data_IF_147871250994
#
_entry.id   IF_147871250994
#
_cell.length_a   1.000
_cell.length_b   1.000
_cell.length_c   1.000
_cell.angle_alpha   90.00
_cell.angle_beta   90.00
_cell.angle_gamma   90.00
#
_symmetry.space_group_name_H-M   'P 1'
#
loop_
_entity.id
_entity.type
_entity.pdbx_description
1 polymer ?
#
# COMPACT_ATOMS: atom_id res chain seq x y z
N UNK A 1 -5.45 70.45 -27.81
CA UNK A 1 -4.67 69.03 -28.01
C UNK A 1 -4.49 68.36 -27.29
N UNK A 2 -5.11 68.93 -25.66
CA UNK A 2 -4.78 68.03 -24.45
C UNK A 2 -5.94 67.10 -24.35
N UNK A 3 -6.92 67.13 -24.70
CA UNK A 3 -7.98 66.32 -24.42
C UNK A 3 -8.23 65.34 -25.51
N UNK A 4 -7.72 64.69 -26.43
CA UNK A 4 -7.50 64.14 -27.27
C UNK A 4 -5.83 63.07 -27.09
N UNK A 5 -5.10 63.22 -26.11
CA UNK A 5 -4.33 62.56 -25.51
C UNK A 5 -4.40 62.25 -24.44
N UNK A 6 -5.57 62.75 -23.68
CA UNK A 6 -6.02 61.92 -22.33
C UNK A 6 -6.80 61.45 -22.44
N UNK A 7 -7.60 60.95 -24.06
CA UNK A 7 -8.73 60.32 -24.08
C UNK A 7 -7.58 58.54 -24.94
N UNK A 8 -6.57 58.56 -25.98
CA UNK A 8 -5.61 57.82 -26.30
C UNK A 8 -5.06 56.94 -24.72
N UNK A 9 -5.00 57.72 -23.23
CA UNK A 9 -4.44 57.46 -22.18
C UNK A 9 -5.21 56.44 -21.72
N UNK A 10 -6.53 57.11 -21.69
CA UNK A 10 -7.06 56.27 -20.82
C UNK A 10 -7.85 54.78 -21.64
N UNK A 11 -8.11 55.06 -23.02
CA UNK A 11 -7.90 53.98 -23.56
C UNK A 11 -6.93 52.66 -23.49
N UNK A 12 -6.06 53.14 -23.23
CA UNK A 12 -4.81 52.53 -23.21
C UNK A 12 -4.72 51.58 -21.70
N UNK A 13 -4.99 52.27 -21.20
CA UNK A 13 -4.90 51.62 -19.57
C UNK A 13 -6.39 51.09 -19.36
N UNK A 14 -7.65 51.20 -20.26
CA UNK A 14 -8.51 50.53 -20.01
C UNK A 14 -8.42 48.85 -20.73
N UNK A 15 -7.46 49.01 -21.84
CA UNK A 15 -7.37 47.44 -22.79
C UNK A 15 -6.36 46.98 -21.97
N UNK A 16 -5.15 47.69 -21.14
CA UNK A 16 -4.58 46.73 -20.11
C UNK A 16 -5.40 46.04 -18.99
N UNK A 17 -6.17 46.55 -18.59
CA UNK A 17 -6.94 46.21 -17.20
C UNK A 17 -7.94 44.89 -18.15
N UNK A 18 -8.18 44.81 -19.13
CA UNK A 18 -9.16 43.96 -19.73
C UNK A 18 -8.59 42.79 -20.47
N UNK A 19 -6.88 43.28 -20.81
CA UNK A 19 -6.47 42.29 -21.05
C UNK A 19 -5.65 41.52 -19.50
N UNK A 20 -5.73 42.05 -18.32
CA UNK A 20 -5.43 41.50 -17.44
C UNK A 20 -6.46 40.55 -16.99
N UNK A 21 -7.70 41.20 -17.10
CA UNK A 21 -9.10 40.09 -16.78
C UNK A 21 -8.97 38.78 -17.07
N UNK A 22 -9.01 39.01 -18.61
CA UNK A 22 -9.12 37.69 -19.98
C UNK A 22 -7.57 36.76 -19.58
N UNK A 23 -6.49 37.30 -19.11
CA UNK A 23 -5.35 36.71 -18.40
C UNK A 23 -5.71 35.72 -17.13
N UNK A 24 -6.23 36.50 -16.32
CA UNK A 24 -6.85 35.76 -15.05
C UNK A 24 -7.93 34.64 -15.42
N UNK A 25 -8.81 34.80 -15.78
CA UNK A 25 -10.08 34.08 -16.49
C UNK A 25 -9.19 32.60 -17.05
N UNK A 26 -8.08 33.15 -17.87
CA UNK A 26 -7.54 31.59 -18.81
C UNK A 26 -6.29 31.17 -17.72
N UNK A 27 -6.18 31.94 -17.15
CA UNK A 27 -5.23 31.62 -16.05
C UNK A 27 -5.72 30.56 -15.51
N UNK A 28 -7.03 30.78 -14.58
CA UNK A 28 -7.97 30.03 -13.62
C UNK A 28 -8.20 28.67 -14.71
N UNK A 29 -9.08 28.89 -15.41
CA UNK A 29 -9.18 28.00 -16.95
C UNK A 29 -8.14 26.58 -16.76
N UNK A 30 -7.11 27.50 -17.39
CA UNK A 30 -6.33 26.43 -17.56
C UNK A 30 -5.41 25.58 -16.33
N UNK A 31 -5.67 26.22 -14.98
CA UNK A 31 -5.20 25.56 -13.98
C UNK A 31 -6.31 24.33 -13.83
N UNK A 32 -7.78 24.45 -14.22
CA UNK A 32 -8.77 23.27 -13.90
C UNK A 32 -8.49 22.51 -14.81
N UNK A 33 -8.30 22.92 -16.15
CA UNK A 33 -7.84 21.67 -17.29
C UNK A 33 -6.90 20.77 -16.80
N UNK A 34 -5.57 21.81 -16.49
CA UNK A 34 -4.11 21.26 -15.98
C UNK A 34 -4.84 19.82 -14.63
N UNK A 35 -5.64 20.41 -14.02
CA UNK A 35 -5.70 19.35 -12.22
C UNK A 35 -6.54 18.47 -12.73
N UNK A 36 -7.73 18.79 -13.80
CA UNK A 36 -7.78 17.49 -14.33
C UNK A 36 -7.48 16.29 -15.03
N UNK A 37 -6.35 16.84 -15.45
CA UNK A 37 -5.74 16.00 -16.57
C UNK A 37 -6.21 15.96 -18.18
N UNK A 38 -6.99 16.93 -18.80
CA UNK A 38 -7.66 17.25 -19.27
C UNK A 38 -6.48 17.52 -20.72
N UNK A 39 -6.73 17.56 -22.39
CA UNK A 39 -5.71 17.21 -23.61
C UNK A 39 -6.33 18.77 -23.17
N UNK A 40 -5.10 19.43 -23.66
CA UNK A 40 -4.96 20.83 -24.74
C UNK A 40 -5.93 21.37 -25.19
N UNK A 41 -7.09 22.08 -25.27
CA UNK A 41 -7.84 22.61 -26.02
C UNK A 41 -9.03 21.71 -25.49
N UNK A 42 -9.69 20.57 -25.22
CA UNK A 42 -10.89 20.36 -24.56
C UNK A 42 -11.78 21.44 -24.44
N UNK A 43 -13.04 21.80 -24.90
CA UNK A 43 -13.60 22.62 -24.22
C UNK A 43 -14.77 22.50 -23.30
N UNK A 44 -14.19 22.97 -21.99
CA UNK A 44 -14.75 22.63 -20.48
C UNK A 44 -15.67 23.58 -21.21
N UNK A 45 -17.06 23.36 -20.30
CA UNK A 45 -18.35 24.14 -20.09
C UNK A 45 -18.83 23.51 -18.80
N UNK A 46 -19.66 24.64 -18.29
CA UNK A 46 -19.79 24.53 -16.77
C UNK A 46 -20.38 23.63 -16.66
N UNK A 47 -21.50 23.46 -17.57
CA UNK A 47 -22.47 21.79 -17.55
C UNK A 47 -21.56 20.85 -17.77
N UNK A 48 -20.30 20.38 -18.07
CA UNK A 48 -19.37 19.44 -17.65
C UNK A 48 -18.66 19.23 -17.15
N UNK A 49 -18.37 19.71 -15.96
CA UNK A 49 -17.49 19.84 -15.40
C UNK A 49 -17.62 18.83 -14.29
N UNK A 50 -18.90 18.33 -13.56
CA UNK A 50 -19.34 17.25 -12.92
C UNK A 50 -18.62 16.16 -13.76
N UNK A 51 -18.72 15.98 -15.04
CA UNK A 51 -18.78 14.62 -15.68
C UNK A 51 -17.16 14.45 -15.72
N UNK A 52 -16.45 15.86 -16.31
CA UNK A 52 -14.79 15.58 -16.03
C UNK A 52 -14.68 15.46 -14.97
N UNK A 53 -14.72 16.01 -13.49
CA UNK A 53 -14.38 15.26 -12.15
C UNK A 53 -14.24 14.18 -12.22
N UNK A 54 -15.84 13.34 -12.55
CA UNK A 54 -16.27 11.98 -12.47
C UNK A 54 -15.00 11.49 -13.12
N UNK A 55 -14.67 11.69 -14.25
CA UNK A 55 -13.71 11.05 -15.66
C UNK A 55 -12.07 11.15 -14.37
N UNK A 56 -11.99 12.39 -14.21
CA UNK A 56 -10.92 12.28 -13.54
C UNK A 56 -10.52 11.31 -12.51
N UNK A 57 -11.56 10.80 -11.63
CA UNK A 57 -11.60 10.50 -10.14
C UNK A 57 -11.78 9.34 -11.00
N UNK A 58 -12.32 8.98 -12.36
CA UNK A 58 -11.87 7.58 -12.65
C UNK A 58 -10.78 6.79 -13.04
N UNK A 59 -9.95 7.56 -14.26
CA UNK A 59 -8.98 7.59 -13.86
C UNK A 59 -7.45 7.12 -13.00
N UNK A 60 -7.97 8.60 -12.20
CA UNK A 60 -6.58 8.07 -10.62
C UNK A 60 -7.01 6.58 -9.99
N UNK A 61 -8.19 6.08 -10.26
CA UNK A 61 -8.73 5.04 -9.65
C UNK A 61 -8.26 3.70 -10.84
N UNK A 62 -8.43 3.50 -11.62
CA UNK A 62 -7.68 3.41 -13.03
C UNK A 62 -6.20 3.27 -12.37
N UNK A 63 -5.27 4.09 -12.27
CA UNK A 63 -3.84 4.14 -12.38
C UNK A 63 -3.52 3.67 -10.36
N UNK A 64 -4.56 3.67 -9.79
CA UNK A 64 -4.28 2.87 -8.70
C UNK A 64 -4.26 1.85 -8.79
N UNK A 65 -5.39 0.88 -9.65
CA UNK A 65 -5.56 -0.10 -9.79
C UNK A 65 -4.53 -1.01 -10.83
N UNK A 66 -4.19 -0.18 -11.57
CA UNK A 66 -2.55 -0.62 -12.55
C UNK A 66 -1.58 -0.46 -11.22
N UNK A 67 -1.48 0.23 -10.67
CA UNK A 67 0.09 0.41 -9.44
C UNK A 67 -0.29 -1.00 -8.52
N UNK A 68 -1.58 -1.35 -8.14
CA UNK A 68 -1.56 -2.74 -7.47
C UNK A 68 -1.30 -3.58 -8.05
N UNK A 69 -1.93 -4.10 -9.17
CA UNK A 69 -2.13 -4.84 -10.05
C UNK A 69 -0.30 -5.11 -10.35
N UNK A 70 0.62 -4.52 -10.84
CA UNK A 70 1.91 -4.71 -11.07
C UNK A 70 2.77 -4.98 -9.71
N UNK A 71 2.03 -4.28 -8.74
CA UNK A 71 2.64 -5.25 -7.22
C UNK A 71 2.41 -6.48 -7.10
N UNK A 72 1.51 -6.64 -7.40
CA UNK A 72 0.80 -8.26 -6.63
C UNK A 72 1.48 -9.27 -7.93
N UNK A 73 2.13 -8.92 -8.97
CA UNK A 73 2.35 -9.97 -10.09
C UNK A 73 3.68 -9.60 -9.50
N UNK A 74 4.52 -8.94 -9.36
CA UNK A 74 5.85 -8.74 -8.67
C UNK A 74 5.88 -9.47 -7.48
N UNK A 75 5.47 -9.81 -6.74
CA UNK A 75 4.97 -10.55 -5.44
C UNK A 75 4.49 -11.75 -5.97
N UNK A 76 3.43 -12.00 -6.65
CA UNK A 76 3.01 -13.18 -7.44
C UNK A 76 4.50 -14.35 -8.00
N UNK A 77 5.49 -13.45 -8.82
CA UNK A 77 6.84 -13.71 -9.39
C UNK A 77 7.50 -14.21 -8.28
N UNK A 78 7.88 -13.11 -7.43
CA UNK A 78 8.68 -13.69 -6.21
C UNK A 78 8.36 -15.29 -5.48
N UNK A 79 6.96 -15.35 -5.31
CA UNK A 79 5.95 -16.36 -4.58
C UNK A 79 6.08 -18.02 -5.50
N UNK A 80 6.17 -17.86 -6.61
CA UNK A 80 6.64 -18.91 -8.07
C UNK A 80 8.05 -19.08 -7.85
N UNK A 81 8.82 -18.63 -7.41
CA UNK A 81 10.06 -18.81 -7.61
C UNK A 81 10.73 -19.60 -6.29
N UNK A 82 9.72 -19.47 -5.10
CA UNK A 82 10.01 -19.89 -4.00
C UNK A 82 9.43 -21.36 -4.08
N UNK A 83 9.56 -22.23 -5.20
CA UNK A 83 8.71 -23.58 -5.53
C UNK A 83 9.06 -24.86 -4.56
N UNK A 84 9.46 -24.45 -3.37
CA UNK A 84 10.15 -25.71 -2.47
C UNK A 84 9.52 -25.26 -0.77
N UNK A 85 9.19 -24.00 -0.82
CA UNK A 85 8.32 -23.91 0.45
C UNK A 85 6.90 -23.69 1.06
N UNK A 86 6.28 -25.12 0.56
CA UNK A 86 5.02 -25.12 0.69
C UNK A 86 4.77 -25.33 2.06
N UNK A 87 3.24 -25.50 2.51
CA UNK A 87 3.16 -25.55 3.79
C UNK A 87 3.30 -26.58 4.24
N UNK A 88 3.35 -27.72 3.44
CA UNK A 88 3.35 -29.30 3.66
C UNK A 88 4.81 -29.32 3.86
N UNK A 89 5.54 -29.13 3.05
CA UNK A 89 7.09 -29.23 3.08
C UNK A 89 7.71 -28.81 4.22
N UNK A 90 7.33 -27.37 4.41
CA UNK A 90 8.00 -26.32 5.65
C UNK A 90 7.50 -27.32 7.22
N UNK A 91 6.44 -27.68 7.31
CA UNK A 91 5.60 -28.14 8.23
C UNK A 91 5.96 -29.91 8.38
N UNK A 92 6.29 -30.53 7.26
CA UNK A 92 6.52 -32.09 7.63
C UNK A 92 8.27 -31.92 7.80
N UNK A 93 8.88 -30.99 6.99
CA UNK A 93 10.63 -31.06 7.83
C UNK A 93 10.44 -30.45 9.34
N UNK A 94 9.72 -29.56 9.79
CA UNK A 94 10.04 -29.09 10.98
C UNK A 94 9.80 -30.14 12.44
N UNK A 95 8.33 -30.97 11.73
CA UNK A 95 7.72 -32.57 12.21
C UNK A 95 9.17 -33.54 12.71
N UNK A 96 9.90 -33.59 11.21
CA UNK A 96 10.55 -34.70 11.25
C UNK A 96 11.91 -33.91 12.21
N UNK A 97 12.39 -33.36 12.01
CA UNK A 97 13.34 -32.20 13.22
C UNK A 97 12.69 -32.47 14.61
N UNK A 98 11.35 -32.02 14.52
CA UNK A 98 11.24 -32.73 16.31
C UNK A 98 11.17 -33.51 16.56
N UNK A 99 10.75 -34.60 15.58
CA UNK A 99 10.37 -36.25 16.57
C UNK A 99 12.16 -36.41 16.45
N UNK A 100 13.03 -36.55 15.56
CA UNK A 100 14.33 -37.29 15.47
C UNK A 100 15.12 -36.30 16.64
N UNK A 101 14.79 -34.82 17.22
CA UNK A 101 15.35 -34.62 18.48
C UNK A 101 14.53 -34.98 19.63
N UNK A 102 13.22 -35.27 19.34
CA UNK A 102 12.60 -36.49 20.71
C UNK A 102 13.19 -37.21 21.22
N UNK A 103 13.01 -38.25 20.17
CA UNK A 103 13.71 -39.96 20.19
C UNK A 103 15.44 -39.63 20.22
N UNK A 104 16.03 -38.99 20.31
CA UNK A 104 17.66 -38.51 20.99
C UNK A 104 17.63 -37.93 22.35
N UNK A 105 16.65 -36.91 22.32
CA UNK A 105 16.21 -36.93 24.53
C UNK A 105 16.13 -37.80 24.85
N UNK A 106 14.56 -38.61 24.73
CA UNK A 106 14.30 -39.73 24.96
C UNK A 106 15.70 -40.88 25.46
N UNK A 107 16.12 -40.95 24.33
CA UNK A 107 17.36 -42.00 24.34
C UNK A 107 18.15 -41.62 25.54
N UNK A 108 18.61 -40.52 25.73
CA UNK A 108 19.70 -40.02 26.48
C UNK A 108 18.74 -40.03 28.00
N UNK A 109 17.96 -39.70 28.27
CA UNK A 109 17.38 -39.69 29.56
C UNK A 109 16.83 -41.05 30.16
N UNK A 110 16.72 -42.11 29.64
CA UNK A 110 15.99 -43.32 29.77
C UNK A 110 17.58 -44.12 29.99
N UNK A 111 18.66 -43.68 29.21
CA UNK A 111 20.46 -43.95 29.49
C UNK A 111 20.62 -43.55 30.71
N UNK A 112 20.51 -42.06 31.18
CA UNK A 112 21.19 -41.48 32.32
C UNK A 112 20.26 -41.86 33.51
N UNK A 113 18.92 -41.45 33.54
CA UNK A 113 18.41 -42.61 34.69
C UNK A 113 18.39 -44.04 35.10
N UNK A 114 18.86 -44.71 34.12
CA UNK A 114 19.00 -45.96 34.38
C UNK A 114 20.76 -46.53 35.06
N UNK A 115 21.28 -44.85 34.80
CA UNK A 115 22.68 -45.55 35.07
C UNK A 115 23.16 -44.36 35.96
N UNK A 116 22.41 -43.20 36.56
CA UNK A 116 22.52 -42.12 37.26
C UNK A 116 23.76 -42.81 38.93
N UNK A 117 22.66 -43.76 39.56
CA UNK A 117 23.32 -43.87 40.35
C UNK A 117 25.35 -44.53 40.42
N UNK A 118 26.14 -45.05 39.36
CA UNK A 118 26.77 -45.00 38.59
C UNK A 118 27.71 -43.63 37.99
N UNK A 119 27.16 -42.74 37.98
CA UNK A 119 27.82 -41.30 37.20
C UNK A 119 28.29 -40.68 38.89
N UNK A 120 29.50 -39.96 38.90
CA UNK A 120 30.25 -39.67 39.94
C UNK A 120 29.08 -38.62 39.84
N UNK A 121 29.25 -38.23 40.98
CA UNK A 121 28.45 -37.09 42.37
C UNK A 121 28.80 -35.66 41.49
N UNK A 122 29.74 -35.32 41.70
CA UNK A 122 30.36 -34.10 40.58
C UNK A 122 29.65 -33.78 39.35
N UNK A 123 29.45 -34.93 38.64
CA UNK A 123 28.78 -34.98 36.83
C UNK A 123 27.22 -35.04 36.86
N UNK A 124 26.93 -35.34 37.62
CA UNK A 124 25.11 -35.58 37.91
C UNK A 124 24.51 -34.26 37.97
N UNK A 125 25.08 -32.92 38.12
CA UNK A 125 24.73 -31.20 37.96
C UNK A 125 24.48 -30.89 36.71
N UNK A 126 25.91 -31.37 36.06
CA UNK A 126 26.32 -30.83 34.80
C UNK A 126 25.53 -31.53 33.39
N UNK A 127 25.01 -33.21 34.10
CA UNK A 127 24.33 -33.58 32.88
C UNK A 127 22.77 -33.18 33.32
N UNK A 128 22.51 -32.62 34.45
CA UNK A 128 20.97 -32.42 34.60
C UNK A 128 20.66 -30.95 34.25
N UNK A 129 21.68 -30.13 33.95
CA UNK A 129 21.57 -28.92 33.54
C UNK A 129 21.74 -29.20 31.89
N UNK A 130 22.58 -30.04 31.13
CA UNK A 130 22.51 -30.08 29.85
C UNK A 130 21.39 -30.51 29.60
N UNK A 131 20.71 -31.48 30.14
CA UNK A 131 19.60 -32.43 29.77
C UNK A 131 18.40 -31.20 30.05
N UNK A 132 18.34 -29.95 30.99
CA UNK A 132 17.28 -29.32 31.26
C UNK A 132 17.43 -27.98 29.45
N UNK A 133 18.97 -27.79 29.34
CA UNK A 133 19.06 -27.32 27.93
C UNK A 133 18.50 -27.82 27.28
N UNK A 134 18.31 -29.11 27.12
CA UNK A 134 17.48 -30.09 25.82
C UNK A 134 16.08 -29.94 25.84
N UNK A 135 15.33 -29.95 26.99
CA UNK A 135 14.16 -29.80 26.64
C UNK A 135 13.80 -28.57 26.64
N UNK A 136 14.65 -27.38 26.85
CA UNK A 136 14.46 -26.04 26.64
C UNK A 136 14.40 -25.97 25.12
N UNK A 137 14.87 -26.78 24.33
CA UNK A 137 15.35 -26.67 23.08
C UNK A 137 14.35 -27.01 22.06
N UNK A 138 14.12 -28.39 22.95
CA UNK A 138 12.71 -29.33 22.23
C UNK A 138 11.63 -28.71 22.53
N UNK A 139 11.11 -28.06 23.85
CA UNK A 139 10.41 -26.48 23.74
C UNK A 139 10.38 -25.87 22.50
N UNK A 140 11.03 -25.18 22.10
CA UNK A 140 11.26 -24.13 21.49
C UNK A 140 11.06 -25.23 19.83
N UNK A 141 11.62 -25.85 19.48
CA UNK A 141 11.32 -26.86 18.38
C UNK A 141 9.84 -26.73 17.71
N UNK A 142 8.93 -27.05 19.13
CA UNK A 142 7.42 -26.89 18.89
C UNK A 142 6.74 -25.80 18.91
N UNK A 143 7.63 -24.95 19.90
CA UNK A 143 6.57 -23.12 19.52
C UNK A 143 7.01 -23.10 17.81
N UNK A 144 7.46 -23.65 17.57
CA UNK A 144 8.25 -22.94 15.94
C UNK A 144 7.16 -23.62 15.03
N UNK A 145 6.82 -25.03 15.37
CA UNK A 145 6.03 -26.16 14.29
C UNK A 145 4.82 -24.89 14.72
N UNK A 146 4.41 -24.49 15.66
CA UNK A 146 2.67 -23.91 15.73
C UNK A 146 2.73 -22.88 15.51
N UNK A 147 3.97 -21.67 15.43
CA UNK A 147 4.13 -20.40 14.71
C UNK A 147 3.88 -20.62 13.39
N UNK A 148 4.40 -21.91 12.48
CA UNK A 148 4.52 -22.00 11.38
C UNK A 148 2.77 -22.53 10.93
N UNK A 149 2.21 -23.44 11.57
CA UNK A 149 0.80 -23.58 11.19
C UNK A 149 0.21 -22.29 11.32
N UNK A 150 -0.09 -21.20 12.61
CA UNK A 150 -0.56 -19.97 12.87
C UNK A 150 -0.32 -19.04 11.36
N UNK A 151 0.86 -18.96 11.09
CA UNK A 151 1.45 -18.27 9.89
C UNK A 151 0.38 -19.01 8.75
N UNK A 152 0.44 -19.81 8.19
CA UNK A 152 -0.22 -20.40 7.36
C UNK A 152 -1.66 -20.40 7.50
N UNK A 153 -2.61 -20.48 8.83
CA UNK A 153 -4.03 -19.89 9.31
C UNK A 153 -3.85 -18.53 8.67
N UNK A 154 -3.12 -17.82 8.97
CA UNK A 154 -3.13 -16.23 8.93
C UNK A 154 -3.06 -15.72 7.43
N UNK A 155 -1.82 -16.35 6.76
CA UNK A 155 -1.59 -16.31 5.69
C UNK A 155 -1.74 -16.86 4.19
N UNK A 156 -1.96 -17.93 4.63
CA UNK A 156 -2.15 -19.57 3.53
C UNK A 156 -2.95 -19.34 2.28
N UNK A 157 -4.47 -18.04 2.44
CA UNK A 157 -5.20 -17.88 1.31
C UNK A 157 -4.55 -16.97 0.47
N UNK A 158 -3.74 -15.84 1.06
CA UNK A 158 -3.60 -14.56 0.29
C UNK A 158 -1.67 -15.04 -0.42
N UNK A 159 -1.01 -16.54 -0.09
CA UNK A 159 0.03 -17.31 -0.70
C UNK A 159 -0.57 -17.97 -1.39
N UNK A 160 -1.74 -19.05 -1.11
CA UNK A 160 -2.75 -19.27 -2.54
C UNK A 160 -2.83 -18.26 -4.03
N UNK A 161 -2.94 -17.69 -3.47
CA UNK A 161 -3.29 -16.43 -4.50
C UNK A 161 -1.62 -16.15 -5.30
N UNK A 162 -1.14 -15.84 -4.65
CA UNK A 162 0.24 -15.16 -5.28
C UNK A 162 0.98 -16.85 -5.56
N UNK A 163 0.60 -17.94 -5.29
CA UNK A 163 0.99 -19.22 -5.66
C UNK A 163 0.13 -20.15 -7.42
N UNK A 164 -0.52 -19.08 -7.86
CA UNK A 164 -1.29 -19.59 -8.78
C UNK A 164 -0.43 -19.49 -9.61
N UNK A 165 -0.78 -20.22 -10.96
CA UNK A 165 -0.44 -20.27 -12.72
C UNK A 165 -0.68 -18.59 -13.05
N UNK A 166 0.40 -18.35 -13.95
CA UNK A 166 0.58 -16.52 -14.30
C UNK A 166 -0.95 -16.43 -14.90
N UNK A 167 -1.78 -17.12 -15.77
CA UNK A 167 -2.79 -16.99 -16.56
C UNK A 167 -3.70 -17.17 -15.15
N UNK A 168 -4.39 -17.99 -14.85
CA UNK A 168 -4.88 -18.20 -12.77
C UNK A 168 -4.87 -17.04 -12.23
N UNK A 169 -3.92 -17.02 -11.99
CA UNK A 169 -3.74 -15.23 -11.42
C UNK A 169 -4.47 -13.87 -11.83
N UNK A 170 -3.80 -13.82 -13.18
CA UNK A 170 -4.64 -12.70 -13.61
C UNK A 170 -6.09 -12.40 -13.69
N UNK A 171 -6.48 -14.02 -13.84
CA UNK A 171 -7.99 -13.81 -13.96
C UNK A 171 -8.56 -13.51 -12.65
N UNK A 172 -8.16 -14.34 -11.79
CA UNK A 172 -8.15 -14.15 -9.99
C UNK A 172 -8.23 -12.78 -9.14
N UNK A 173 -7.26 -11.78 -10.23
CA UNK A 173 -6.77 -10.59 -9.34
C UNK A 173 -7.87 -9.30 -10.64
N UNK A 174 -7.83 -10.08 -11.88
CA UNK A 174 -8.42 -8.88 -12.21
C UNK A 174 -10.12 -8.88 -12.27
N UNK A 175 -10.51 -9.87 -11.85
CA UNK A 175 -11.95 -10.29 -11.62
C UNK A 175 -12.53 -9.40 -10.64
N UNK A 176 -11.12 -8.79 -9.45
CA UNK A 176 -11.71 -8.98 -8.49
C UNK A 176 -10.92 -7.48 -7.73
N UNK A 177 -10.54 -6.67 -8.70
CA UNK A 177 -9.83 -5.30 -8.45
C UNK A 177 -11.19 -4.67 -8.65
N UNK A 178 -12.19 -4.28 -7.77
CA UNK A 178 -13.03 -3.39 -7.77
C UNK A 178 -12.40 -1.98 -7.65
N UNK A 179 -12.17 -1.05 -8.63
CA UNK A 179 -12.32 0.52 -8.53
C UNK A 179 -13.34 0.88 -7.33
N UNK A 180 -12.80 1.65 -6.47
CA UNK A 180 -13.22 2.44 -5.70
C UNK A 180 -14.53 3.44 -6.12
N UNK A 181 -15.66 3.48 -5.82
CA UNK A 181 -17.21 4.09 -5.84
C UNK A 181 -16.68 5.49 -6.35
N UNK A 182 -16.47 5.92 -7.64
CA UNK A 182 -16.41 6.83 -8.27
C UNK A 182 -17.41 8.09 -8.06
N UNK A 183 -18.72 7.15 -7.48
CA UNK A 183 -20.29 8.24 -6.92
C UNK A 183 -19.56 8.33 -5.64
N UNK A 184 -18.97 8.31 -4.90
CA UNK A 184 -18.61 8.69 -3.37
C UNK A 184 -18.24 9.56 -3.09
N UNK A 185 -16.45 9.27 -4.58
CA UNK A 185 -15.88 10.73 -4.35
C UNK A 185 -16.54 11.62 -4.81
N UNK A 186 -17.13 11.69 -5.86
CA UNK A 186 -18.03 12.88 -6.63
C UNK A 186 -18.59 13.61 -5.85
N UNK A 187 -19.80 12.68 -5.15
CA UNK A 187 -20.23 12.84 -3.68
C UNK A 187 -19.30 13.95 -2.79
N UNK A 188 -18.30 13.54 -2.40
CA UNK A 188 -17.58 14.32 -1.74
C UNK A 188 -17.51 15.55 -2.38
N UNK A 189 -16.46 15.85 -3.81
CA UNK A 189 -16.07 16.90 -3.90
C UNK A 189 -17.60 17.86 -4.66
N UNK A 190 -18.59 17.69 -4.38
CA UNK A 190 -19.70 18.15 -4.47
C UNK A 190 -20.18 19.60 -4.06
N UNK A 191 -19.60 20.26 -2.88
CA UNK A 191 -19.38 21.34 -2.49
C UNK A 191 -17.86 22.41 -3.77
N UNK A 192 -16.70 21.44 -3.84
CA UNK A 192 -16.01 22.37 -4.63
C UNK A 192 -16.69 22.27 -6.58
N UNK A 193 -17.48 21.54 -6.95
CA UNK A 193 -18.04 21.16 -8.00
C UNK A 193 -18.66 22.35 -8.58
N UNK A 194 -19.83 22.30 -7.17
CA UNK A 194 -20.55 23.90 -7.44
C UNK A 194 -19.84 25.32 -7.51
N UNK A 195 -18.48 25.30 -6.56
CA UNK A 195 -18.12 26.31 -6.70
C UNK A 195 -17.60 26.80 -7.94
N UNK A 196 -16.90 25.52 -8.53
CA UNK A 196 -16.29 25.76 -9.95
C UNK A 196 -17.51 26.27 -10.79
N UNK A 197 -18.61 25.35 -10.61
CA UNK A 197 -19.80 25.68 -12.14
C UNK A 197 -19.82 27.27 -11.73
N UNK A 198 -20.17 27.44 -10.82
CA UNK A 198 -20.81 28.95 -10.14
C UNK A 198 -19.43 29.99 -10.50
N UNK A 199 -18.46 29.77 -10.53
CA UNK A 199 -17.12 30.95 -11.22
C UNK A 199 -16.74 30.82 -12.14
N UNK A 200 -17.40 29.35 -13.20
CA UNK A 200 -17.38 29.23 -14.53
C UNK A 200 -17.91 30.60 -15.17
N UNK A 201 -19.59 30.33 -14.80
CA UNK A 201 -20.87 31.55 -14.86
C UNK A 201 -20.00 33.07 -14.95
N UNK A 202 -19.87 32.97 -13.39
CA UNK A 202 -19.16 34.19 -13.25
C UNK A 202 -18.08 35.14 -13.89
N UNK A 203 -16.84 34.68 -14.36
CA UNK A 203 -15.69 34.45 -15.25
C UNK A 203 -16.30 34.86 -16.81
N UNK A 204 -17.58 33.94 -17.45
CA UNK A 204 -18.37 34.32 -18.75
C UNK A 204 -18.94 35.71 -18.84
N UNK A 205 -20.04 36.04 -17.51
CA UNK A 205 -20.52 37.15 -17.50
C UNK A 205 -19.77 38.25 -17.11
N UNK A 206 -18.51 37.96 -16.38
CA UNK A 206 -17.40 39.58 -16.24
C UNK A 206 -16.59 39.53 -17.74
N UNK A 207 -16.52 38.54 -18.48
CA UNK A 207 -15.80 38.74 -20.04
C UNK A 207 -16.58 39.61 -20.56
N UNK A 208 -18.07 38.93 -20.82
CA UNK A 208 -19.32 39.56 -21.52
C UNK A 208 -18.77 41.16 -21.25
N UNK A 209 -19.12 41.29 -19.80
CA UNK A 209 -19.55 42.68 -19.28
C UNK A 209 -18.26 43.84 -19.65
N UNK A 210 -17.07 42.99 -19.93
CA UNK A 210 -15.96 44.18 -19.95
C UNK A 210 -15.98 44.29 -21.52
N UNK A 211 -16.73 43.35 -22.52
CA UNK A 211 -16.95 43.58 -23.73
C UNK A 211 -17.82 44.69 -24.06
N UNK A 212 -19.15 44.76 -23.44
CA UNK A 212 -20.29 45.66 -23.24
C UNK A 212 -19.71 46.91 -22.99
N UNK A 213 -19.07 46.87 -21.69
CA UNK A 213 -18.07 48.48 -21.41
C UNK A 213 -17.49 49.36 -22.54
N UNK A 214 -16.81 48.27 -22.97
CA UNK A 214 -15.95 48.26 -24.36
C UNK A 214 -16.81 49.20 -25.72
N UNK A 215 -17.75 48.18 -25.85
CA UNK A 215 -18.91 48.86 -26.93
C UNK A 215 -19.37 50.24 -26.77
N UNK A 216 -19.91 50.40 -25.38
CA UNK A 216 -20.83 51.81 -24.62
C UNK A 216 -19.57 52.64 -25.16
N UNK A 217 -18.35 52.37 -24.30
CA UNK A 217 -17.69 53.64 -24.57
C UNK A 217 -17.51 54.21 -26.07
N UNK A 218 -16.95 53.20 -26.66
CA UNK A 218 -16.73 53.08 -28.22
C UNK A 218 -17.79 54.24 -29.14
N UNK A 219 -19.09 53.65 -28.50
CA UNK A 219 -20.30 54.61 -29.26
C UNK A 219 -20.77 55.83 -28.44
N UNK A 220 -20.43 56.05 -27.37
CA UNK A 220 -20.00 57.53 -26.57
C UNK A 220 -18.74 58.22 -26.49
N UNK A 221 -18.01 57.93 -27.50
CA UNK A 221 -16.49 58.55 -27.24
C UNK A 221 -16.55 59.02 -26.05
N UNK A 222 -16.44 58.35 -25.08
CA UNK A 222 -16.52 58.72 -23.43
C UNK A 222 -15.88 57.47 -22.56
N UNK A 223 -14.76 57.91 -22.32
CA UNK A 223 -13.70 56.60 -21.43
C UNK A 223 -14.04 56.80 -20.11
N UNK A 224 -14.20 57.96 -19.30
CA UNK A 224 -14.19 58.92 -18.09
C UNK A 224 -14.73 57.76 -16.78
N UNK A 225 -16.07 57.06 -17.11
CA UNK A 225 -16.25 55.80 -16.20
C UNK A 225 -15.68 54.36 -16.11
N UNK A 226 -14.92 54.03 -17.43
CA UNK A 226 -14.68 52.90 -17.60
C UNK A 226 -13.96 52.14 -17.57
N UNK A 227 -12.64 53.10 -16.88
CA UNK A 227 -11.33 52.50 -15.97
C UNK A 227 -12.31 52.36 -14.24
N UNK A 228 -12.65 52.81 -14.19
CA UNK A 228 -13.81 52.36 -12.94
C UNK A 228 -14.15 51.18 -12.93
N UNK A 229 -14.95 51.03 -13.64
CA UNK A 229 -15.82 49.87 -13.98
C UNK A 229 -15.12 48.27 -14.33
N UNK A 230 -14.26 48.66 -14.98
CA UNK A 230 -13.28 47.49 -15.23
C UNK A 230 -12.63 46.89 -13.90
N UNK A 231 -11.94 48.02 -12.93
CA UNK A 231 -11.47 47.64 -12.08
C UNK A 231 -12.60 46.73 -10.76
N UNK A 232 -13.66 47.41 -11.02
CA UNK A 232 -14.66 46.13 -10.09
C UNK A 232 -14.34 44.71 -10.68
N UNK A 233 -14.81 44.83 -12.01
CA UNK A 233 -14.91 43.53 -12.93
C UNK A 233 -13.46 42.91 -12.61
N UNK A 234 -12.74 43.31 -12.54
CA UNK A 234 -10.77 42.56 -12.29
C UNK A 234 -11.26 42.13 -10.87
N UNK A 235 -11.87 43.18 -9.38
CA UNK A 235 -12.28 42.58 -8.35
C UNK A 235 -12.58 41.30 -8.31
N UNK A 236 -14.08 41.47 -8.66
CA UNK A 236 -15.02 40.44 -8.85
C UNK A 236 -14.10 39.17 -9.41
N UNK A 237 -13.36 38.78 -10.61
CA UNK A 237 -12.42 37.97 -11.09
C UNK A 237 -11.70 37.54 -10.74
N UNK A 238 -11.02 38.50 -9.84
CA UNK A 238 -9.94 38.27 -9.26
C UNK A 238 -10.26 36.86 -7.55
N UNK A 239 -10.81 37.61 -7.06
CA UNK A 239 -11.90 36.83 -6.11
C UNK A 239 -12.36 35.58 -6.57
N UNK A 240 -13.34 35.80 -7.71
CA UNK A 240 -13.50 34.36 -8.34
C UNK A 240 -12.39 33.42 -8.88
N UNK A 241 -11.56 33.87 -9.08
CA UNK A 241 -10.31 33.13 -9.46
C UNK A 241 -9.72 32.57 -8.36
N UNK A 242 -9.51 33.10 -6.90
CA UNK A 242 -9.12 32.51 -5.20
C UNK A 242 -10.13 31.39 -5.32
N UNK A 243 -11.72 31.60 -5.15
CA UNK A 243 -12.50 30.52 -5.01
C UNK A 243 -12.30 29.23 -6.12
N UNK A 244 -11.82 29.54 -7.21
CA UNK A 244 -11.99 28.37 -8.13
C UNK A 244 -10.39 27.17 -8.04
N UNK A 245 -9.27 28.46 -7.75
CA UNK A 245 -8.04 27.44 -7.39
C UNK A 245 -8.39 26.59 -6.02
N UNK A 246 -8.93 27.22 -5.04
CA UNK A 246 -9.34 26.64 -3.63
C UNK A 246 -10.12 25.30 -4.12
N UNK A 247 -11.30 25.09 -5.07
CA UNK A 247 -12.06 24.16 -5.48
C UNK A 247 -11.54 22.86 -5.81
N UNK A 248 -9.92 23.49 -7.36
CA UNK A 248 -9.31 22.72 -7.98
C UNK A 248 -8.59 21.54 -6.53
N UNK A 249 -7.93 22.64 -5.98
CA UNK A 249 -7.15 22.09 -4.70
C UNK A 249 -7.81 20.75 -3.84
N UNK A 250 -9.21 21.44 -3.35
CA UNK A 250 -9.83 20.48 -2.88
C UNK A 250 -10.22 19.07 -3.72
N UNK A 251 -10.60 19.14 -4.58
CA UNK A 251 -11.06 17.99 -5.78
C UNK A 251 -9.54 17.14 -5.65
N UNK A 252 -8.18 18.01 -6.36
CA UNK A 252 -7.15 17.28 -5.87
C UNK A 252 -7.12 16.62 -4.52
N UNK A 253 -6.92 16.97 -3.40
CA UNK A 253 -6.89 16.37 -2.36
C UNK A 253 -7.88 15.20 -1.97
N UNK A 254 -9.10 15.32 -2.30
CA UNK A 254 -9.89 13.89 -1.88
C UNK A 254 -9.37 13.10 -3.40
N UNK A 255 -8.67 13.43 -4.50
CA UNK A 255 -7.99 12.07 -5.46
C UNK A 255 -6.75 11.76 -5.07
N UNK A 256 -6.12 12.24 -3.76
CA UNK A 256 -5.39 11.47 -3.16
C UNK A 256 -5.42 10.59 -1.73
N UNK A 257 -6.88 11.00 -1.91
CA UNK A 257 -7.20 9.77 -0.76
C UNK A 257 -7.98 8.37 -1.69
N UNK A 258 -8.24 8.64 -2.73
CA UNK A 258 -8.81 7.53 -3.80
C UNK A 258 -7.47 6.32 -3.80
N UNK A 259 -8.16 5.43 -2.60
CA UNK A 259 -6.69 4.26 -2.44
C UNK A 259 -7.44 3.29 -3.64
N UNK A 260 -5.92 2.19 -3.62
CA UNK A 260 -6.41 0.88 -5.07
C UNK A 260 -7.33 0.17 -4.13
N UNK A 261 -7.73 -0.64 -5.32
CA UNK A 261 -8.91 -1.78 -4.59
C UNK A 261 -7.86 -2.79 -3.05
N UNK A 262 -8.90 -2.25 -1.99
CA UNK A 262 -8.21 -2.97 -0.81
C UNK A 262 -8.81 -4.61 -0.48
N UNK A 263 -9.89 -4.98 -1.75
CA UNK A 263 -9.70 -6.27 -1.69
C UNK A 263 -9.73 -7.07 -3.11
N UNK A 264 -9.36 -8.10 -2.40
CA UNK A 264 -9.27 -9.39 -4.15
C UNK A 264 -10.34 -10.49 -3.45
N UNK A 265 -11.85 -10.55 -4.19
CA UNK A 265 -12.09 -12.16 -4.84
C UNK A 265 -11.44 -12.56 -5.25
N UNK A 266 -11.82 -13.89 -5.19
CA UNK A 266 -11.17 -15.33 -6.00
C UNK A 266 -12.16 -16.13 -6.55
N UNK A 267 -11.86 -16.38 -7.80
CA UNK A 267 -12.68 -17.45 -8.01
C UNK A 267 -12.33 -18.92 -8.14
N UNK A 268 -11.48 -19.18 -7.66
CA UNK A 268 -10.58 -20.65 -7.60
C UNK A 268 -11.04 -21.31 -6.35
N UNK A 269 -11.53 -22.45 -6.77
CA UNK A 269 -12.09 -23.62 -6.13
C UNK A 269 -11.75 -23.51 -4.65
N UNK A 270 -10.65 -23.51 -4.05
CA UNK A 270 -10.61 -23.28 -3.01
C UNK A 270 -10.44 -22.06 -2.23
N UNK A 271 -10.69 -20.73 -3.35
CA UNK A 271 -10.70 -19.35 -2.88
C UNK A 271 -12.91 -18.90 -2.64
N UNK A 272 -13.45 -19.61 -3.48
CA UNK A 272 -14.90 -19.23 -3.88
C UNK A 272 -15.70 -18.57 -3.05
N UNK A 273 -15.89 -17.35 -3.00
CA UNK A 273 -16.53 -16.66 -1.87
C UNK A 273 -16.01 -16.24 -0.55
N UNK A 274 -14.48 -16.25 -0.69
CA UNK A 274 -13.58 -15.52 0.42
C UNK A 274 -13.18 -14.09 -0.52
N UNK A 275 -12.97 -13.29 0.47
CA UNK A 275 -12.43 -11.85 -0.15
C UNK A 275 -10.64 -11.77 0.94
N UNK A 276 -10.04 -11.53 -0.04
CA UNK A 276 -8.70 -11.21 1.09
C UNK A 276 -8.01 -9.80 0.77
N UNK A 277 -7.67 -9.43 1.79
CA UNK A 277 -7.63 -8.10 1.69
C UNK A 277 -5.75 -8.18 1.02
N UNK A 278 -5.21 -7.05 0.10
CA UNK A 278 -4.41 -6.65 -0.67
C UNK A 278 -3.35 -6.20 0.00
N UNK A 279 -3.65 -5.57 1.62
CA UNK A 279 -2.66 -5.37 2.51
C UNK A 279 -2.32 -6.65 2.58
N UNK A 280 -3.09 -7.98 3.47
CA UNK A 280 -2.85 -9.34 3.47
C UNK A 280 -1.58 -10.06 2.65
N UNK A 281 -1.94 -9.65 1.10
CA UNK A 281 -1.37 -10.38 0.26
C UNK A 281 0.16 -10.00 0.45
N UNK A 282 0.18 -8.36 0.61
CA UNK A 282 1.14 -7.52 0.67
C UNK A 282 2.65 -7.63 1.68
N UNK A 283 1.51 -8.55 3.03
CA UNK A 283 2.22 -8.64 4.12
C UNK A 283 2.81 -9.64 4.24
N UNK A 284 2.76 -11.09 3.02
CA UNK A 284 2.51 -11.94 3.43
C UNK A 284 4.08 -12.26 3.30
N UNK A 285 4.74 -11.54 2.23
CA UNK A 285 6.30 -11.81 1.84
C UNK A 285 7.50 -11.65 2.84
N UNK A 286 6.57 -10.32 4.18
CA UNK A 286 7.85 -10.31 4.75
C UNK A 286 7.65 -11.16 5.88
N UNK A 287 6.61 -11.60 6.16
CA UNK A 287 6.40 -12.69 7.30
C UNK A 287 6.93 -14.03 6.77
N UNK A 288 6.74 -14.45 5.87
CA UNK A 288 7.25 -15.41 4.80
C UNK A 288 8.43 -15.48 5.13
N UNK A 289 9.19 -14.46 4.71
CA UNK A 289 10.70 -14.87 4.50
C UNK A 289 11.23 -15.09 6.29
N UNK A 290 10.58 -13.92 7.23
CA UNK A 290 11.00 -13.91 8.49
C UNK A 290 10.63 -15.67 8.95
N UNK A 291 9.54 -16.51 8.87
CA UNK A 291 9.24 -17.63 9.21
C UNK A 291 10.49 -18.72 8.68
N UNK A 292 10.81 -18.56 7.36
CA UNK A 292 12.10 -19.06 6.64
C UNK A 292 13.48 -18.96 7.35
N UNK A 293 13.71 -18.12 7.59
CA UNK A 293 14.63 -17.60 8.50
C UNK A 293 15.16 -17.62 9.66
N UNK A 294 13.50 -18.01 10.58
CA UNK A 294 13.54 -19.42 11.71
C UNK A 294 13.77 -20.67 11.61
N UNK A 295 13.07 -20.94 10.56
CA UNK A 295 12.84 -22.91 10.26
C UNK A 295 14.73 -23.00 9.81
N UNK A 296 15.82 -21.90 9.29
CA UNK A 296 16.76 -22.37 8.85
C UNK A 296 17.72 -22.42 10.08
N UNK A 297 17.00 -21.35 10.87
CA UNK A 297 17.79 -21.15 11.98
C UNK A 297 17.79 -22.43 13.29
N UNK A 298 16.17 -22.94 13.07
CA UNK A 298 16.15 -24.62 13.99
C UNK A 298 16.62 -25.55 13.24
N UNK A 299 16.81 -25.44 11.67
CA UNK A 299 17.97 -26.85 11.58
C UNK A 299 19.22 -26.86 12.11
N UNK A 300 19.76 -25.82 11.91
CA UNK A 300 21.07 -25.22 12.74
C UNK A 300 21.20 -25.70 14.54
N UNK A 301 20.11 -24.63 14.88
CA UNK A 301 20.14 -25.41 16.20
C UNK A 301 19.56 -27.03 16.79
N UNK A 302 18.90 -27.54 15.69
CA UNK A 302 18.83 -29.34 15.57
C UNK A 302 20.08 -30.32 15.81
N UNK A 303 21.11 -29.46 14.72
CA UNK A 303 22.07 -29.84 14.57
C UNK A 303 23.19 -30.02 15.95
N UNK A 304 23.41 -28.59 16.25
CA UNK A 304 23.92 -28.94 17.81
C UNK A 304 23.11 -29.07 19.17
N UNK A 305 22.06 -29.67 18.96
CA UNK A 305 21.21 -30.41 19.87
C UNK A 305 21.68 -32.09 19.75
N UNK A 306 21.76 -32.50 18.32
CA UNK A 306 22.03 -33.95 18.43
C UNK A 306 23.52 -33.97 19.07
N UNK A 307 24.29 -32.99 18.69
CA UNK A 307 25.78 -33.11 19.10
C UNK A 307 25.93 -33.14 20.46
N UNK A 308 25.18 -31.86 21.21
CA UNK A 308 25.21 -32.06 22.48
C UNK A 308 24.50 -33.13 23.66
N UNK A 309 23.55 -34.33 23.15
CA UNK A 309 23.03 -35.22 23.17
C UNK A 309 24.16 -36.82 22.84
N UNK A 310 24.66 -36.91 21.95
CA UNK A 310 25.79 -37.62 22.05
C UNK A 310 26.73 -37.39 22.95
N UNK A 311 27.43 -36.21 23.03
CA UNK A 311 27.65 -36.11 24.60
C UNK A 311 28.06 -36.35 25.60
N UNK A 312 26.09 -36.07 25.74
CA UNK A 312 26.05 -36.50 26.97
C UNK A 312 26.15 -37.92 27.09
N UNK A 313 25.61 -38.69 26.08
CA UNK A 313 25.38 -40.46 25.97
C UNK A 313 27.17 -40.84 26.00
N UNK A 314 27.96 -40.46 25.61
CA UNK A 314 29.81 -40.58 25.62
C UNK A 314 30.39 -40.25 26.67
N UNK A 315 29.69 -39.64 27.57
CA UNK A 315 30.19 -38.86 28.85
C UNK A 315 29.63 -40.06 29.55
N UNK A 316 28.33 -40.59 29.73
CA UNK A 316 27.73 -41.38 30.71
C UNK A 316 28.37 -43.12 30.36
N UNK A 317 28.52 -42.91 28.94
CA UNK A 317 29.40 -44.41 28.69
C UNK A 317 30.45 -44.48 29.57
N UNK A 318 31.22 -43.63 29.22
CA UNK A 318 32.45 -43.46 29.89
C UNK A 318 33.07 -43.21 31.15
N UNK A 319 31.84 -42.66 31.83
CA UNK A 319 31.27 -43.22 33.27
C UNK A 319 31.02 -44.62 33.80
N UNK A 320 30.53 -45.09 32.99
CA UNK A 320 30.11 -46.48 33.37
C UNK A 320 30.90 -47.63 33.40
N UNK A 321 31.65 -47.37 32.44
CA UNK A 321 33.32 -48.36 32.13
C UNK A 321 34.20 -48.33 32.82
N UNK A 322 34.04 -46.61 33.47
CA UNK A 322 35.21 -46.82 34.65
C UNK A 322 34.98 -47.13 36.15
N UNK A 323 33.91 -47.19 36.49
CA UNK A 323 32.80 -48.21 37.57
C UNK A 323 33.37 -49.54 37.32
N UNK A 324 33.13 -50.19 36.62
CA UNK A 324 33.03 -51.66 36.28
C UNK A 324 34.70 -51.72 35.87
N UNK A 325 35.57 -51.23 35.38
CA UNK A 325 36.89 -51.38 35.83
C UNK A 325 37.72 -50.91 37.17
N UNK A 326 37.08 -50.14 37.70
CA UNK A 326 37.10 -49.82 39.75
C UNK A 326 37.23 -51.20 40.30
N UNK A 327 35.56 -51.72 40.08
CA UNK A 327 35.40 -52.86 40.60
C UNK A 327 35.87 -54.03 40.45
N UNK A 328 37.07 -54.11 39.79
CA UNK A 328 37.44 -55.68 39.08
C UNK A 328 39.47 -55.47 39.24
N UNK A 329 39.29 -54.38 40.37
CA UNK A 329 40.82 -54.20 41.23
C UNK A 329 40.75 -54.31 42.16
#
# INVERSE_FOLDING_TARGET
>A
MSSHMEVDAAMKAAELIASGIKYTVEESRGKLERGLMLKSGATLRSDTIVERVSDYFKSVSLQQMRKTSSLLRSEAAYYRNLRETSQTVILDQLKEIYKDTDTSLQTVQEYYHRWRLSVPAELRPVIDGELAGLNTSQGNLKRMEDMTRDFFNSYGDALYILGLPKDEFTKATEASMHPSSTLDHVRSAEAHIGVLCVSWIADEVALQRVSEVFVQARREMRYDGVIAELFQIKEDVEATALRFRAAVQGIQAISKNIEGPATLSSFAAYLDGRMISVQRVVRARSALKALLDCVEGCRQDARSFCHSAEEILETLQRAVVDVASTDRS
#
